data_IF_552654105905
#
_entry.id   IF_552654105905
#
_cell.length_a   1.000
_cell.length_b   1.000
_cell.length_c   1.000
_cell.angle_alpha   90.00
_cell.angle_beta   90.00
_cell.angle_gamma   90.00
#
_symmetry.space_group_name_H-M   'P 1'
#
loop_
_entity.id
_entity.type
_entity.pdbx_description
1 polymer ?
#
# COMPACT_ATOMS: atom_id res chain seq x y z
N UNK A 1 -14.68 -12.71 -16.93
CA UNK A 1 -14.04 -11.53 -17.16
C UNK A 1 -13.23 -11.91 -16.04
N UNK A 2 -11.57 -12.12 -16.19
CA UNK A 2 -10.76 -11.89 -14.83
C UNK A 2 -10.59 -10.51 -14.29
N UNK A 3 -11.55 -9.83 -13.79
CA UNK A 3 -11.31 -8.43 -13.18
C UNK A 3 -9.92 -8.08 -12.50
N UNK A 4 -9.07 -7.40 -13.32
CA UNK A 4 -7.67 -7.43 -12.76
C UNK A 4 -8.09 -6.68 -11.31
N UNK A 5 -6.86 -6.64 -10.10
CA UNK A 5 -6.48 -5.96 -8.97
C UNK A 5 -7.07 -4.65 -9.10
N UNK A 6 -7.46 -4.22 -8.98
CA UNK A 6 -8.26 -2.49 -8.27
C UNK A 6 -7.67 -1.96 -7.29
N UNK A 7 -8.36 -0.93 -6.83
CA UNK A 7 -7.86 0.11 -5.82
C UNK A 7 -8.87 -0.15 -4.59
N UNK A 8 -10.03 -0.68 -5.06
CA UNK A 8 -11.08 -1.48 -4.00
C UNK A 8 -10.41 -2.42 -3.44
N UNK A 9 -9.12 -3.34 -3.74
CA UNK A 9 -8.39 -3.89 -3.07
C UNK A 9 -7.71 -3.56 -2.08
N UNK A 10 -7.49 -2.96 -1.55
CA UNK A 10 -6.90 -1.73 -0.89
C UNK A 10 -8.36 -1.37 0.14
N UNK A 11 -7.40 -1.33 1.36
CA UNK A 11 -8.23 -0.44 2.84
C UNK A 11 -8.36 0.83 2.27
N UNK A 12 -9.70 1.89 2.65
CA UNK A 12 -9.42 3.12 2.71
C UNK A 12 -8.56 4.06 3.37
N UNK A 13 -8.02 3.14 4.27
CA UNK A 13 -7.61 4.16 5.12
C UNK A 13 -6.07 3.21 6.08
N UNK A 14 -5.28 3.64 6.44
CA UNK A 14 -3.84 3.01 6.71
C UNK A 14 -3.87 4.15 8.02
N UNK A 15 -3.83 3.02 9.51
CA UNK A 15 -3.28 4.00 10.74
C UNK A 15 -2.26 4.43 10.92
N UNK A 16 -1.61 4.71 11.53
CA UNK A 16 -0.11 5.55 11.78
C UNK A 16 0.01 5.77 13.24
N UNK A 17 0.79 4.92 13.96
CA UNK A 17 0.95 5.02 15.50
C UNK A 17 1.28 6.71 15.51
N UNK A 18 0.90 7.49 16.43
CA UNK A 18 1.69 9.02 16.79
C UNK A 18 1.96 8.82 18.74
N UNK A 19 2.48 7.82 18.50
CA UNK A 19 2.55 6.95 20.41
C UNK A 19 1.63 7.30 21.08
N UNK A 20 2.16 8.52 22.51
CA UNK A 20 0.92 8.49 23.26
C UNK A 20 -0.21 9.65 23.11
N UNK A 21 0.22 10.07 21.72
CA UNK A 21 -1.40 10.74 20.93
C UNK A 21 -2.46 9.89 20.40
N UNK A 22 -2.31 8.59 19.95
CA UNK A 22 -3.38 7.29 19.48
C UNK A 22 -2.77 6.92 18.19
N UNK A 23 -3.56 6.82 17.33
CA UNK A 23 -3.61 6.55 15.94
C UNK A 23 -3.99 7.44 15.25
N UNK A 24 -3.68 7.96 13.80
CA UNK A 24 -4.36 8.93 13.10
C UNK A 24 -4.71 8.13 12.08
N UNK A 25 -5.60 8.05 11.17
CA UNK A 25 -6.46 7.39 10.20
C UNK A 25 -5.66 8.38 8.89
N UNK A 26 -5.05 7.63 7.74
CA UNK A 26 -4.51 8.69 6.70
C UNK A 26 -5.25 7.94 5.58
N UNK A 27 -6.33 8.49 4.91
CA UNK A 27 -6.60 8.28 3.73
C UNK A 27 -5.23 7.34 2.58
N UNK A 28 -5.74 6.19 2.08
CA UNK A 28 -4.74 5.67 1.05
C UNK A 28 -5.12 5.75 -0.07
N UNK A 29 -6.06 6.27 -0.45
CA UNK A 29 -7.22 5.88 -1.49
C UNK A 29 -6.93 7.49 -2.42
N UNK A 30 -5.94 8.59 -1.93
CA UNK A 30 -5.50 9.95 -2.22
C UNK A 30 -4.63 10.01 -3.01
N UNK A 31 -4.58 11.17 -3.19
CA UNK A 31 -3.06 11.59 -4.29
C UNK A 31 -2.21 12.02 -3.05
N UNK A 32 -1.00 11.07 -3.10
CA UNK A 32 0.33 11.89 -1.91
C UNK A 32 0.74 12.80 -2.56
N UNK A 33 0.52 13.50 -3.54
CA UNK A 33 0.92 14.75 -4.17
C UNK A 33 -0.13 16.17 -3.40
N UNK A 34 0.95 17.35 -3.09
CA UNK A 34 0.25 18.38 -2.86
C UNK A 34 -1.01 18.96 -4.48
N UNK A 35 -2.06 18.00 -4.70
CA UNK A 35 -2.63 18.56 -5.91
C UNK A 35 -3.95 18.01 -5.07
N UNK A 36 -4.53 17.41 -3.94
CA UNK A 36 -5.72 16.92 -3.53
C UNK A 36 -6.81 15.96 -4.79
N UNK A 37 -5.65 14.67 -5.06
CA UNK A 37 -6.72 14.29 -6.09
C UNK A 37 -7.21 12.68 -5.26
N UNK A 38 -8.45 12.73 -5.53
CA UNK A 38 -9.30 11.89 -4.69
C UNK A 38 -9.66 10.46 -5.55
N UNK A 39 -8.88 10.43 -7.03
CA UNK A 39 -8.89 9.14 -7.15
C UNK A 39 -7.79 8.68 -7.69
N UNK A 40 -7.41 7.00 -8.12
CA UNK A 40 -6.60 6.64 -8.57
C UNK A 40 -6.87 5.30 -9.25
N UNK A 41 -6.12 5.37 -10.57
CA UNK A 41 -6.85 4.51 -10.94
C UNK A 41 -5.31 3.30 -11.14
N UNK A 42 -5.16 2.09 -10.61
CA UNK A 42 -4.33 1.18 -10.72
C UNK A 42 -3.77 0.73 -12.02
N UNK A 43 -2.14 1.05 -12.49
CA UNK A 43 -1.56 0.62 -13.38
C UNK A 43 -0.98 -0.97 -13.33
N UNK A 44 -0.64 -1.04 -12.26
CA UNK A 44 -0.19 -2.45 -11.90
C UNK A 44 0.19 -3.11 -10.67
N UNK A 45 0.09 -4.51 -10.40
CA UNK A 45 0.31 -4.82 -8.98
C UNK A 45 1.82 -5.86 -9.09
N UNK A 46 2.50 -5.51 -8.44
CA UNK A 46 3.75 -6.80 -8.19
C UNK A 46 3.99 -6.95 -6.63
N UNK A 47 3.85 -8.92 -6.70
CA UNK A 47 3.88 -9.39 -5.40
C UNK A 47 4.97 -9.85 -5.18
N UNK A 48 6.08 -9.73 -4.39
CA UNK A 48 7.36 -11.00 -4.21
C UNK A 48 7.44 -11.31 -2.52
N UNK A 49 7.83 -12.33 -3.08
CA UNK A 49 7.78 -13.93 -3.54
C UNK A 49 5.86 -13.40 -3.99
N UNK A 50 5.96 -14.05 -4.96
CA UNK A 50 4.33 -14.66 -5.29
C UNK A 50 3.37 -15.82 -4.59
N UNK A 51 4.08 -15.91 -3.85
CA UNK A 51 3.05 -17.12 -3.19
C UNK A 51 3.94 -17.13 -1.64
N UNK A 52 3.52 -17.69 -0.76
CA UNK A 52 4.08 -18.10 0.75
C UNK A 52 4.05 -19.49 0.87
N UNK A 53 5.27 -20.03 1.56
CA UNK A 53 5.15 -21.41 1.85
C UNK A 53 4.32 -22.39 2.79
N UNK A 54 4.14 -21.31 3.97
CA UNK A 54 3.04 -21.73 4.82
C UNK A 54 3.93 -21.74 6.23
N UNK A 55 5.21 -21.46 6.43
CA UNK A 55 6.56 -21.95 7.14
C UNK A 55 6.85 -21.17 8.01
N UNK A 56 7.01 -20.78 9.25
CA UNK A 56 7.86 -19.69 10.20
C UNK A 56 7.32 -18.19 9.92
N UNK A 57 8.07 -17.06 9.69
CA UNK A 57 7.96 -15.68 9.20
C UNK A 57 8.46 -15.88 7.88
N UNK A 58 6.93 -15.12 6.97
CA UNK A 58 7.72 -14.79 6.03
C UNK A 58 6.94 -13.38 5.57
N UNK A 59 7.56 -12.39 4.67
CA UNK A 59 7.55 -11.53 4.03
C UNK A 59 7.03 -11.31 2.99
N UNK A 60 5.77 -10.62 1.93
CA UNK A 60 5.47 -10.39 0.88
C UNK A 60 5.02 -9.41 0.90
N UNK A 61 6.23 -8.37 -0.14
CA UNK A 61 5.83 -7.33 -0.55
C UNK A 61 4.80 -7.17 -2.02
N UNK A 62 3.73 -6.15 -1.49
CA UNK A 62 3.22 -5.99 -3.00
C UNK A 62 2.65 -4.62 -2.96
N UNK A 63 3.75 -4.32 -4.53
CA UNK A 63 3.83 -2.40 -4.85
C UNK A 63 2.65 -2.81 -5.88
N UNK A 64 1.77 -1.41 -5.51
CA UNK A 64 0.33 -1.33 -6.56
C UNK A 64 1.53 -0.02 -6.75
N UNK A 65 1.34 -0.12 -8.23
CA UNK A 65 1.98 1.55 -8.71
C UNK A 65 0.49 2.07 -9.73
N UNK A 66 0.15 3.55 -8.65
CA UNK A 66 -0.89 3.86 -9.08
C UNK A 66 -0.92 5.36 -9.82
N UNK A 67 -2.00 5.36 -10.29
CA UNK A 67 -1.46 7.18 -11.46
C UNK A 67 -3.03 7.91 -10.50
N UNK A 68 -2.82 9.10 -10.25
CA UNK A 68 -3.75 10.27 -9.84
C UNK A 68 -4.48 10.68 -10.81
N UNK A 69 -5.74 10.38 -11.24
CA UNK A 69 -5.97 11.17 -12.02
C UNK A 69 -6.18 12.45 -12.28
N UNK A 70 -6.42 12.97 -11.52
CA UNK A 70 -6.36 14.48 -11.25
C UNK A 70 -4.93 15.14 -11.81
N UNK A 71 -3.75 15.26 -11.62
CA UNK A 71 -2.53 15.25 -11.67
C UNK A 71 -1.45 14.20 -12.69
N UNK A 72 -1.82 13.27 -12.99
CA UNK A 72 -1.26 11.98 -13.95
C UNK A 72 -0.35 11.98 -12.95
N UNK A 73 0.56 12.57 -11.98
CA UNK A 73 1.51 11.72 -11.20
C UNK A 73 1.48 9.82 -10.81
N UNK A 74 2.36 9.64 -11.11
CA UNK A 74 2.31 8.39 -10.61
C UNK A 74 3.45 8.07 -8.98
N UNK A 75 2.57 7.36 -8.21
CA UNK A 75 3.53 6.74 -7.10
C UNK A 75 2.97 5.03 -6.85
N UNK A 76 3.86 4.95 -5.85
CA UNK A 76 3.53 3.08 -5.34
C UNK A 76 2.84 2.98 -4.01
N UNK A 77 2.34 2.58 -4.28
CA UNK A 77 1.70 1.74 -2.64
C UNK A 77 2.22 0.66 -2.47
N UNK A 78 3.43 0.37 -1.41
CA UNK A 78 3.81 -0.25 -0.82
C UNK A 78 3.19 -1.00 0.34
N UNK A 79 2.76 -2.27 0.00
CA UNK A 79 2.61 -3.00 1.38
C UNK A 79 3.15 -4.34 1.71
N UNK A 80 4.00 -4.04 2.90
CA UNK A 80 4.86 -5.43 3.09
C UNK A 80 3.98 -5.95 4.25
N UNK A 81 3.50 -7.30 3.83
CA UNK A 81 2.62 -7.93 4.09
C UNK A 81 3.54 -9.20 5.34
N UNK A 82 3.42 -9.33 6.41
CA UNK A 82 4.14 -10.16 7.47
C UNK A 82 2.96 -11.22 7.90
N UNK A 83 3.88 -12.35 7.35
CA UNK A 83 3.00 -13.77 8.14
C UNK A 83 3.67 -14.24 8.92
N UNK A 84 2.96 -15.16 9.81
CA UNK A 84 3.64 -16.72 10.80
C UNK A 84 2.85 -16.92 10.67
N UNK A 85 3.25 -18.44 10.35
CA UNK A 85 2.91 -19.74 9.85
C UNK A 85 1.85 -19.87 8.98
N UNK A 86 1.73 -19.12 8.24
CA UNK A 86 1.06 -18.79 7.50
C UNK A 86 -0.45 -18.12 7.71
N UNK A 87 -0.21 -17.33 8.70
CA UNK A 87 -1.31 -16.33 8.85
C UNK A 87 -0.86 -15.11 8.85
N UNK A 88 -1.46 -14.05 7.85
CA UNK A 88 -1.54 -13.01 8.37
C UNK A 88 -1.42 -12.20 9.47
N UNK A 89 -0.14 -11.42 10.13
CA UNK A 89 0.21 -10.54 11.28
C UNK A 89 -0.23 -9.13 11.07
N UNK A 90 0.17 -8.84 10.31
CA UNK A 90 -0.19 -7.19 10.15
C UNK A 90 0.37 -6.56 8.37
N UNK A 91 0.10 -5.79 8.11
CA UNK A 91 0.56 -5.20 6.86
C UNK A 91 1.14 -3.75 6.97
N UNK A 92 2.28 -3.38 6.53
CA UNK A 92 2.87 -2.28 6.56
C UNK A 92 2.95 -1.59 5.20
N UNK A 93 2.41 -0.25 5.24
CA UNK A 93 2.56 0.31 4.08
C UNK A 93 3.14 1.38 4.12
N UNK A 94 3.78 1.81 2.96
CA UNK A 94 4.47 2.87 2.28
C UNK A 94 4.22 3.33 1.55
N UNK A 95 4.96 4.59 0.86
CA UNK A 95 4.99 5.29 -0.17
C UNK A 95 6.24 5.42 -1.05
N UNK A 96 5.98 5.13 -2.21
CA UNK A 96 7.17 5.35 -3.18
C UNK A 96 6.46 6.61 -4.54
N UNK A 97 7.88 7.14 -4.46
CA UNK A 97 8.22 8.47 -6.12
C UNK A 97 7.97 7.38 -6.99
N UNK A 98 7.95 8.02 -8.39
CA UNK A 98 7.93 7.76 -9.27
C UNK A 98 9.33 7.25 -9.79
N UNK A 99 10.17 7.52 -8.99
CA UNK A 99 11.60 7.12 -9.20
C UNK A 99 12.09 5.95 -8.06
N UNK A 100 11.27 5.12 -7.48
CA UNK A 100 11.03 4.13 -6.25
C UNK A 100 11.92 4.93 -4.87
N UNK A 101 12.17 6.31 -4.65
CA UNK A 101 12.59 6.79 -3.14
C UNK A 101 11.21 6.41 -2.40
N UNK A 102 11.73 6.24 -1.29
CA UNK A 102 10.64 6.25 0.09
C UNK A 102 10.26 7.43 0.08
N UNK A 103 8.90 7.94 -0.05
CA UNK A 103 8.19 9.06 0.77
C UNK A 103 7.73 9.11 1.90
N UNK A 104 7.90 7.91 2.91
CA UNK A 104 7.46 7.49 3.93
C UNK A 104 6.91 6.84 4.13
N UNK A 105 6.48 6.00 6.01
CA UNK A 105 5.83 4.78 6.16
C UNK A 105 4.18 6.32 6.39
N UNK A 106 3.47 5.20 5.74
CA UNK A 106 1.95 5.58 6.12
C UNK A 106 1.17 5.18 7.20
N UNK A 107 1.43 3.84 7.77
CA UNK A 107 0.85 3.25 8.96
C UNK A 107 1.15 1.74 8.50
N UNK A 108 -0.13 0.93 9.43
CA UNK A 108 -0.21 -0.38 8.98
C UNK A 108 -1.77 -0.60 9.50
N UNK A 109 -2.41 -1.81 9.25
CA UNK A 109 -3.85 -2.00 9.20
C UNK A 109 -3.72 -3.77 9.26
#
# INVERSE_FOLDING_TARGET
>A
MEEGPTIDDLPDVVFVALGRRGMEPIPLKECTYACDGKKLTVISVTKDPPSIQGSSIEVVVEDWLVECEKCKKRFTIRCKVRYVDGKMIDTMVSLLDDRGNDLGWLGSY
#
